data_IF_396609782656
#
_entry.id   IF_396609782656
#
_cell.length_a   1.000
_cell.length_b   1.000
_cell.length_c   1.000
_cell.angle_alpha   90.00
_cell.angle_beta   90.00
_cell.angle_gamma   90.00
#
_symmetry.space_group_name_H-M   'P 1'
#
loop_
_entity.id
_entity.type
_entity.pdbx_description
1 polymer ?
#
# COMPACT_ATOMS: atom_id res chain seq x y z
N UNK A 1 -8.61 30.15 16.56
CA UNK A 1 -9.44 28.91 16.02
C UNK A 1 -9.29 28.01 16.34
N UNK A 2 -9.85 27.27 17.25
CA UNK A 2 -9.32 26.00 17.61
C UNK A 2 -11.08 25.03 16.85
N UNK A 3 -9.91 24.50 15.95
CA UNK A 3 -10.59 23.73 15.15
C UNK A 3 -10.67 22.43 16.26
N UNK A 4 -12.31 22.32 15.87
CA UNK A 4 -13.01 20.63 16.48
C UNK A 4 -12.65 19.70 15.92
N UNK A 5 -11.12 19.07 16.08
CA UNK A 5 -11.54 18.15 14.96
C UNK A 5 -12.22 16.77 16.02
N UNK A 6 -13.70 17.05 15.87
CA UNK A 6 -14.51 15.76 16.08
C UNK A 6 -13.89 14.41 15.64
N UNK A 7 -14.18 13.18 16.50
CA UNK A 7 -13.56 12.09 16.72
C UNK A 7 -12.71 11.30 15.24
N UNK A 8 -11.99 10.31 15.72
CA UNK A 8 -11.40 10.09 14.33
C UNK A 8 -12.58 9.57 13.52
N UNK A 9 -13.04 9.68 12.48
CA UNK A 9 -14.35 8.87 11.10
C UNK A 9 -13.91 7.65 11.37
N UNK A 10 -12.45 7.27 11.53
CA UNK A 10 -12.01 5.33 11.59
C UNK A 10 -11.63 5.14 13.24
N UNK A 11 -11.56 3.90 13.42
CA UNK A 11 -10.81 3.12 14.28
C UNK A 11 -9.67 3.76 14.59
N UNK A 12 -9.23 4.18 16.03
CA UNK A 12 -7.86 4.06 16.34
C UNK A 12 -7.56 2.80 17.21
N UNK A 13 -6.40 2.22 17.09
CA UNK A 13 -6.18 0.79 17.78
C UNK A 13 -5.04 0.84 17.71
N UNK A 14 -4.27 0.40 19.15
CA UNK A 14 -3.21 0.26 19.70
C UNK A 14 -2.47 -1.36 19.30
N UNK A 15 -1.57 -1.23 18.45
CA UNK A 15 -0.35 -2.40 17.98
C UNK A 15 -0.10 -2.94 19.08
N UNK A 16 0.51 -2.30 20.36
CA UNK A 16 0.81 -2.78 21.78
C UNK A 16 -0.37 -3.64 22.11
N UNK A 17 -1.59 -3.34 22.38
CA UNK A 17 -2.74 -3.80 22.91
C UNK A 17 -2.98 -5.10 22.23
N UNK A 18 -2.70 -5.16 20.77
CA UNK A 18 -3.26 -6.11 19.76
C UNK A 18 -2.11 -7.45 20.01
N UNK A 19 -1.31 -6.86 20.22
CA UNK A 19 0.23 -7.92 20.51
C UNK A 19 -0.02 -8.58 21.98
N UNK A 20 -0.14 -7.59 23.13
CA UNK A 20 -0.55 -8.07 24.51
C UNK A 20 -2.31 -9.21 24.34
N UNK A 21 -2.80 -9.34 23.07
CA UNK A 21 -4.25 -9.94 23.15
C UNK A 21 -5.08 -9.67 23.98
N UNK A 22 -5.09 -8.26 23.94
CA UNK A 22 -6.33 -7.45 24.91
C UNK A 22 -7.35 -7.67 24.22
N UNK A 23 -8.31 -8.52 24.86
CA UNK A 23 -9.53 -8.78 24.12
C UNK A 23 -10.40 -7.71 23.93
N UNK A 24 -10.52 -6.15 24.54
CA UNK A 24 -11.18 -4.98 23.93
C UNK A 24 -10.78 -4.77 22.54
N UNK A 25 -8.91 -4.87 22.03
CA UNK A 25 -8.54 -4.37 21.19
C UNK A 25 -8.63 -4.82 20.01
N UNK A 26 -8.96 -6.95 20.14
CA UNK A 26 -9.14 -7.58 19.47
C UNK A 26 -10.83 -7.55 18.76
N UNK A 27 -11.35 -6.96 19.82
CA UNK A 27 -13.42 -6.87 19.28
C UNK A 27 -13.10 -5.55 18.51
N UNK A 28 -12.36 -4.63 18.88
CA UNK A 28 -12.11 -3.97 18.14
C UNK A 28 -11.47 -3.76 16.51
N UNK A 29 -10.46 -4.38 16.19
CA UNK A 29 -10.37 -4.32 15.57
C UNK A 29 -10.74 -5.67 14.21
N UNK A 30 -11.58 -6.32 14.90
CA UNK A 30 -12.50 -7.21 14.34
C UNK A 30 -13.92 -6.30 13.57
N UNK A 31 -14.30 -5.50 14.26
CA UNK A 31 -15.56 -4.60 13.89
C UNK A 31 -14.71 -3.33 12.89
N UNK A 32 -13.71 -3.25 13.18
CA UNK A 32 -12.99 -2.39 12.00
C UNK A 32 -12.92 -3.31 10.82
N UNK A 33 -12.17 -3.97 10.34
CA UNK A 33 -11.89 -4.99 9.65
C UNK A 33 -13.41 -5.43 8.96
N UNK A 34 -14.61 -5.73 9.52
CA UNK A 34 -15.75 -6.42 8.94
C UNK A 34 -16.49 -4.80 8.71
N UNK A 35 -16.75 -3.50 9.26
CA UNK A 35 -17.35 -2.58 9.28
C UNK A 35 -16.84 -1.75 7.41
N UNK A 36 -15.73 -1.12 7.80
CA UNK A 36 -15.03 0.10 6.71
C UNK A 36 -13.56 -0.72 6.43
N UNK A 37 -12.74 -2.29 6.70
CA UNK A 37 -11.94 -2.30 6.65
C UNK A 37 -10.44 -1.36 6.51
N UNK A 38 -10.66 -0.15 7.04
CA UNK A 38 -9.66 0.78 7.73
C UNK A 38 -9.80 1.38 9.07
N UNK A 39 -8.51 1.42 9.52
CA UNK A 39 -8.35 1.93 10.78
C UNK A 39 -7.28 2.56 10.76
N UNK A 40 -6.63 3.10 12.18
CA UNK A 40 -5.57 3.92 12.44
C UNK A 40 -5.21 3.12 13.53
N UNK A 41 -3.62 2.74 13.19
CA UNK A 41 -2.53 2.10 13.85
C UNK A 41 -1.52 2.91 14.80
N UNK A 42 -1.96 2.63 15.94
CA UNK A 42 -0.72 3.45 16.94
C UNK A 42 0.13 2.58 17.81
N UNK A 43 1.04 3.21 18.35
CA UNK A 43 1.85 2.46 19.10
C UNK A 43 2.50 1.64 18.31
N UNK A 44 2.76 1.61 17.38
CA UNK A 44 3.60 1.03 16.20
C UNK A 44 4.63 0.37 16.46
N UNK A 45 5.57 1.58 16.94
CA UNK A 45 6.79 1.35 17.12
C UNK A 45 7.70 1.70 15.52
N UNK A 46 7.30 2.55 14.89
CA UNK A 46 8.21 2.57 13.93
C UNK A 46 8.75 3.91 14.47
N UNK A 47 10.12 4.58 14.15
CA UNK A 47 10.59 5.59 14.61
C UNK A 47 10.29 6.71 13.48
N UNK A 48 9.64 7.55 14.35
CA UNK A 48 9.14 8.88 13.69
C UNK A 48 10.33 9.62 13.04
N UNK A 49 10.78 9.83 13.43
CA UNK A 49 12.22 10.84 12.79
C UNK A 49 12.86 9.69 12.21
N UNK A 50 12.63 8.53 11.63
CA UNK A 50 12.93 7.89 10.39
C UNK A 50 12.00 7.97 9.09
N UNK A 51 10.77 8.37 9.64
CA UNK A 51 9.54 8.58 9.08
C UNK A 51 9.41 9.86 8.19
N UNK A 52 9.75 11.27 9.01
CA UNK A 52 10.18 12.38 8.49
C UNK A 52 11.27 12.31 7.33
N UNK A 53 12.77 11.53 7.72
CA UNK A 53 13.76 11.73 6.67
C UNK A 53 13.25 11.03 5.38
N UNK A 54 12.69 10.16 5.62
CA UNK A 54 11.70 9.31 4.27
C UNK A 54 10.89 9.85 3.71
N UNK A 55 10.39 10.58 4.23
CA UNK A 55 8.73 11.85 3.71
C UNK A 55 9.65 12.64 2.99
N UNK A 56 10.80 13.28 3.19
CA UNK A 56 11.43 14.22 2.63
C UNK A 56 12.50 14.20 1.74
N UNK A 57 13.27 12.84 1.84
CA UNK A 57 13.97 12.41 0.87
C UNK A 57 13.30 11.92 -0.51
N UNK A 58 12.08 11.49 -0.16
CA UNK A 58 11.20 10.77 -1.16
C UNK A 58 10.71 12.40 -2.00
N UNK A 59 10.50 13.59 -1.24
CA UNK A 59 10.46 14.85 -1.68
C UNK A 59 11.02 15.56 -2.44
N UNK A 60 12.01 14.80 -2.31
CA UNK A 60 13.39 15.49 -3.05
C UNK A 60 13.57 15.29 -4.25
N UNK A 61 13.73 13.89 -4.10
CA UNK A 61 13.35 12.68 -5.50
C UNK A 61 12.43 12.82 -6.17
N UNK A 62 10.94 13.57 -6.14
CA UNK A 62 10.32 13.81 -7.06
C UNK A 62 10.45 15.39 -7.67
N UNK A 63 10.94 16.27 -6.89
CA UNK A 63 11.43 17.87 -6.98
C UNK A 63 12.52 17.95 -8.49
N UNK A 64 13.46 16.51 -8.31
CA UNK A 64 14.16 16.22 -9.39
C UNK A 64 13.79 16.69 -10.58
N UNK A 65 14.57 17.24 -11.79
CA UNK A 65 14.05 17.34 -13.05
C UNK A 65 13.92 15.95 -14.00
N UNK A 66 12.74 15.95 -14.36
CA UNK A 66 12.12 14.68 -15.38
C UNK A 66 12.79 13.82 -15.74
N UNK A 67 14.06 14.14 -16.30
CA UNK A 67 14.88 13.42 -17.27
C UNK A 67 15.84 12.50 -16.48
N UNK A 68 15.83 12.92 -15.32
CA UNK A 68 16.61 12.01 -14.37
C UNK A 68 15.69 11.10 -13.48
N UNK A 69 14.72 11.26 -13.37
CA UNK A 69 13.38 10.64 -12.62
C UNK A 69 13.39 9.23 -13.93
N UNK A 70 12.98 9.51 -14.77
CA UNK A 70 12.77 8.35 -15.92
C UNK A 70 14.05 7.95 -16.20
N UNK A 71 15.36 7.92 -15.75
CA UNK A 71 16.71 6.74 -15.58
C UNK A 71 16.08 5.39 -14.35
N UNK A 72 15.11 5.87 -14.24
CA UNK A 72 14.62 4.67 -12.88
C UNK A 72 13.19 3.84 -13.59
N UNK A 73 12.98 4.60 -14.63
CA UNK A 73 11.43 3.98 -15.17
C UNK A 73 11.13 2.89 -15.21
N UNK A 74 10.01 2.74 -14.50
CA UNK A 74 9.59 1.21 -14.73
C UNK A 74 9.91 0.29 -15.94
N UNK A 75 9.78 0.96 -17.20
CA UNK A 75 10.35 0.21 -18.73
C UNK A 75 11.79 -0.09 -18.52
N UNK A 76 12.62 -0.05 -18.22
CA UNK A 76 14.05 -0.06 -18.15
C UNK A 76 14.91 -1.18 -17.58
N UNK A 77 13.48 -2.66 -17.21
CA UNK A 77 14.26 -3.66 -16.39
C UNK A 77 14.23 -4.34 -17.71
N UNK A 78 15.04 -4.63 -18.74
CA UNK A 78 15.40 -5.17 -19.67
C UNK A 78 15.24 -7.02 -18.55
N UNK A 79 14.06 -8.25 -19.33
CA UNK A 79 14.72 -9.63 -19.00
C UNK A 79 13.54 -9.82 -17.69
N UNK A 80 13.05 -8.47 -16.99
CA UNK A 80 11.83 -9.02 -16.22
C UNK A 80 10.38 -8.20 -16.25
N UNK A 81 9.89 -9.17 -16.99
CA UNK A 81 8.78 -8.55 -16.83
C UNK A 81 7.28 -8.42 -15.55
N UNK A 82 6.90 -7.78 -15.17
CA UNK A 82 6.53 -7.90 -14.19
C UNK A 82 6.49 -7.78 -12.75
N UNK A 83 7.80 -6.35 -12.70
CA UNK A 83 8.69 -6.39 -11.54
C UNK A 83 7.83 -5.62 -10.61
N UNK A 84 7.21 -4.64 -11.09
CA UNK A 84 5.86 -3.52 -9.91
C UNK A 84 7.22 -2.83 -9.49
N UNK A 85 8.50 -2.23 -9.81
CA UNK A 85 9.75 -1.58 -9.68
C UNK A 85 9.99 -0.11 -10.41
N UNK A 86 10.11 0.93 -9.67
CA UNK A 86 10.98 1.92 -10.40
C UNK A 86 9.66 3.16 -10.31
N UNK A 87 10.20 4.04 -11.19
CA UNK A 87 9.40 5.26 -10.92
C UNK A 87 8.64 4.99 -12.20
N UNK A 88 7.34 6.13 -11.85
CA UNK A 88 6.26 6.01 -13.40
C UNK A 88 5.76 8.15 -12.91
N UNK A 89 5.63 8.23 -14.03
CA UNK A 89 5.64 10.03 -14.15
C UNK A 89 3.97 10.33 -13.90
N UNK A 90 3.67 11.43 -13.96
CA UNK A 90 2.32 12.24 -13.78
C UNK A 90 1.91 10.90 -14.94
N UNK A 91 0.08 11.05 -15.14
CA UNK A 91 -0.65 10.61 -15.79
C UNK A 91 -0.13 9.24 -16.66
N UNK A 92 0.66 8.33 -15.45
CA UNK A 92 1.59 6.98 -15.77
C UNK A 92 0.79 5.88 -15.57
N UNK A 93 -0.56 6.05 -14.46
CA UNK A 93 -1.28 5.10 -14.31
C UNK A 93 -2.83 5.87 -14.29
N UNK A 94 -3.36 4.74 -14.44
CA UNK A 94 -4.87 4.90 -14.76
C UNK A 94 -5.74 3.74 -14.02
N UNK A 95 -5.77 4.19 -12.23
CA UNK A 95 -6.85 3.13 -11.33
C UNK A 95 -8.52 2.82 -11.96
N UNK A 96 -8.81 4.16 -12.32
CA UNK A 96 -10.41 3.70 -12.41
C UNK A 96 -10.47 3.89 -13.86
N UNK A 97 -10.96 3.36 -14.81
CA UNK A 97 -11.17 3.41 -16.26
C UNK A 97 -11.74 4.77 -16.58
N UNK A 98 -13.13 4.78 -16.04
CA UNK A 98 -13.87 6.32 -16.26
C UNK A 98 -13.56 7.55 -16.20
N UNK A 99 -12.34 7.71 -14.86
CA UNK A 99 -11.72 8.72 -14.55
C UNK A 99 -10.59 9.57 -15.45
N UNK A 100 -9.94 8.70 -16.15
CA UNK A 100 -8.85 9.07 -16.97
C UNK A 100 -7.58 8.43 -16.27
N UNK A 101 -6.40 9.01 -16.77
CA UNK A 101 -5.15 8.65 -16.19
C UNK A 101 -4.74 9.61 -14.50
N UNK A 102 -4.09 9.18 -13.65
CA UNK A 102 -4.02 9.63 -12.50
C UNK A 102 -3.04 10.64 -12.41
N UNK A 103 -3.74 12.05 -11.93
CA UNK A 103 -2.24 12.81 -11.19
C UNK A 103 -1.22 12.99 -10.60
N UNK A 104 -0.79 11.81 -10.37
CA UNK A 104 0.02 11.16 -9.24
C UNK A 104 1.55 10.84 -10.13
N UNK A 105 2.51 10.95 -9.41
CA UNK A 105 3.91 10.20 -9.98
C UNK A 105 3.98 9.18 -8.63
N UNK A 106 5.10 8.56 -9.21
CA UNK A 106 5.48 7.27 -7.54
C UNK A 106 6.62 6.76 -8.42
N UNK A 107 6.93 6.32 -7.20
CA UNK A 107 8.55 5.08 -7.16
C UNK A 107 8.14 3.99 -6.21
N UNK A 108 8.31 3.00 -6.70
CA UNK A 108 7.90 1.59 -6.52
C UNK A 108 9.48 0.56 -6.50
N UNK A 109 9.45 0.03 -5.09
CA UNK A 109 10.57 -1.23 -4.62
C UNK A 109 10.05 -2.23 -3.91
N UNK A 110 10.74 -2.87 -3.31
CA UNK A 110 10.39 -4.25 -2.45
C UNK A 110 11.36 -4.86 -2.06
N UNK A 111 11.02 -6.43 -1.86
CA UNK A 111 11.90 -7.02 -1.29
C UNK A 111 12.47 -7.83 -2.64
N UNK A 112 13.87 -7.57 -2.98
CA UNK A 112 14.63 -8.16 -3.85
C UNK A 112 14.70 -9.78 -3.67
N UNK A 113 14.43 -10.67 -5.19
CA UNK A 113 15.21 -11.77 -4.95
C UNK A 113 15.31 -12.38 -6.23
N UNK A 114 16.69 -13.31 -6.13
CA UNK A 114 17.02 -14.26 -7.03
C UNK A 114 16.24 -14.88 -7.61
N UNK A 115 15.89 -15.00 -8.94
CA UNK A 115 15.45 -16.21 -9.57
C UNK A 115 14.47 -15.73 -10.75
N UNK A 116 14.22 -14.57 -11.11
CA UNK A 116 13.15 -14.09 -11.87
C UNK A 116 11.37 -14.36 -11.74
N UNK A 117 11.26 -14.56 -10.68
CA UNK A 117 9.94 -14.97 -10.27
C UNK A 117 9.39 -13.10 -10.36
N UNK A 118 7.81 -12.98 -10.89
CA UNK A 118 7.20 -12.21 -11.02
C UNK A 118 7.28 -10.94 -9.53
N UNK A 119 7.54 -10.12 -9.64
CA UNK A 119 7.40 -9.12 -8.52
C UNK A 119 8.75 -9.37 -7.74
N UNK A 120 10.05 -10.02 -8.26
CA UNK A 120 10.89 -10.09 -7.18
C UNK A 120 12.47 -9.13 -7.48
N UNK A 121 11.50 -8.66 -8.34
CA UNK A 121 12.72 -7.19 -8.04
C UNK A 121 13.99 -7.70 -9.35
N UNK A 122 15.12 -6.88 -9.58
CA UNK A 122 15.39 -5.47 -8.63
C UNK A 122 14.90 -4.05 -8.98
N UNK A 123 15.12 -3.87 -7.66
CA UNK A 123 14.42 -2.74 -7.05
C UNK A 123 15.69 -2.12 -7.82
N UNK A 124 14.95 -0.71 -8.68
CA UNK A 124 16.21 0.05 -9.37
C UNK A 124 15.42 1.56 -8.30
N UNK A 125 16.31 1.83 -7.54
CA UNK A 125 16.54 2.94 -6.90
C UNK A 125 17.75 4.27 -7.07
N UNK A 126 17.80 5.31 -6.86
CA UNK A 126 18.37 6.49 -6.96
C UNK A 126 19.44 6.24 -6.22
N UNK A 127 21.01 6.62 -6.81
CA UNK A 127 22.39 6.95 -5.41
C UNK A 127 21.75 7.15 -4.54
N UNK A 128 22.91 7.70 -3.93
CA UNK A 128 22.89 8.58 -2.83
C UNK A 128 23.32 10.06 -3.75
N UNK A 129 23.94 10.14 -4.55
CA UNK A 129 24.43 11.59 -5.36
C UNK A 129 23.20 11.98 -6.15
N UNK A 130 21.95 12.02 -5.87
CA UNK A 130 20.63 11.93 -6.87
C UNK A 130 19.39 11.97 -5.47
N UNK A 131 19.51 11.21 -5.05
CA UNK A 131 18.85 10.87 -3.49
C UNK A 131 19.24 10.85 -2.14
N UNK A 132 19.92 11.22 -1.40
CA UNK A 132 20.59 11.25 -0.49
C UNK A 132 19.62 10.71 0.81
N UNK A 133 20.05 9.88 1.10
CA UNK A 133 19.00 8.81 1.98
C UNK A 133 17.94 8.44 1.93
N UNK A 134 17.51 8.25 0.78
CA UNK A 134 16.26 7.55 -0.09
C UNK A 134 16.58 6.07 0.48
N UNK A 135 17.41 5.66 -0.31
CA UNK A 135 17.56 4.32 -0.23
C UNK A 135 17.35 3.62 0.71
N UNK A 136 18.51 4.11 2.12
CA UNK A 136 18.92 3.96 3.75
C UNK A 136 17.88 4.10 4.22
N UNK A 137 16.70 5.11 4.12
CA UNK A 137 15.37 5.27 5.10
C UNK A 137 14.35 4.05 4.28
N UNK A 138 14.57 3.73 3.00
CA UNK A 138 13.03 2.96 2.47
C UNK A 138 13.52 1.66 2.83
N UNK A 139 14.98 1.22 3.02
CA UNK A 139 15.31 0.31 3.55
C UNK A 139 14.65 -0.02 5.07
N UNK A 140 15.07 0.82 5.93
CA UNK A 140 15.26 0.62 7.43
C UNK A 140 13.82 0.27 7.22
N UNK A 141 12.78 1.50 7.09
CA UNK A 141 11.56 1.43 7.53
C UNK A 141 10.91 0.34 6.61
N UNK A 142 11.41 -0.35 5.62
CA UNK A 142 11.04 -1.68 5.00
C UNK A 142 10.90 -2.82 6.63
N UNK A 143 12.36 -2.83 6.59
CA UNK A 143 12.77 -3.93 8.01
C UNK A 143 11.79 -3.67 9.29
N UNK A 144 11.36 -2.28 9.74
CA UNK A 144 10.62 -2.24 10.71
C UNK A 144 9.34 -2.62 10.43
N UNK A 145 8.83 -2.45 9.16
CA UNK A 145 7.26 -2.38 8.69
C UNK A 145 7.00 -4.46 8.96
N UNK A 146 8.22 -5.27 7.88
CA UNK A 146 8.24 -6.24 8.02
C UNK A 146 8.55 -7.07 8.62
N UNK A 147 9.10 -6.70 9.59
CA UNK A 147 9.71 -7.46 10.97
C UNK A 147 8.97 -7.54 12.13
N UNK A 148 8.40 -6.22 12.12
CA UNK A 148 8.16 -5.77 13.99
C UNK A 148 6.44 -5.52 13.48
N UNK A 149 6.30 -4.79 12.96
CA UNK A 149 4.41 -4.80 12.84
C UNK A 149 3.56 -5.51 12.29
N UNK A 150 4.21 -5.72 10.47
CA UNK A 150 2.95 -6.70 10.15
C UNK A 150 3.07 -7.77 10.76
N UNK A 151 4.20 -8.93 11.12
CA UNK A 151 3.86 -10.15 11.53
C UNK A 151 2.79 -10.48 12.99
N UNK A 152 2.81 -8.81 13.62
CA UNK A 152 2.02 -8.74 15.10
C UNK A 152 0.33 -8.37 14.53
N UNK A 153 0.29 -7.90 13.71
CA UNK A 153 -1.49 -7.42 13.33
C UNK A 153 -1.60 -8.65 12.61
N UNK A 154 -0.51 -9.15 11.46
CA UNK A 154 -1.23 -10.58 10.81
C UNK A 154 -1.84 -11.31 11.81
N UNK A 155 -1.31 -11.75 12.88
CA UNK A 155 -1.61 -12.57 13.61
C UNK A 155 -2.99 -11.78 14.40
N UNK A 156 -2.75 -10.64 15.07
CA UNK A 156 -4.15 -9.46 15.71
C UNK A 156 -5.63 -10.18 14.85
N UNK A 157 -5.53 -10.04 13.25
CA UNK A 157 -6.01 -10.15 12.41
C UNK A 157 -6.77 -11.71 12.80
N UNK A 158 -5.95 -12.78 12.76
CA UNK A 158 -6.09 -14.41 12.55
C UNK A 158 -7.00 -14.47 13.56
N UNK A 159 -6.48 -14.07 15.18
CA UNK A 159 -7.31 -13.69 16.43
C UNK A 159 -8.74 -13.00 16.34
N UNK A 160 -8.95 -11.70 15.35
CA UNK A 160 -10.24 -10.93 15.52
C UNK A 160 -11.16 -12.18 14.23
N UNK A 161 -10.63 -13.01 13.75
CA UNK A 161 -11.17 -14.23 12.79
C UNK A 161 -11.31 -15.43 13.88
N UNK A 162 -11.47 -15.34 14.62
CA UNK A 162 -11.45 -16.81 16.01
C UNK A 162 -10.25 -17.59 15.23
N UNK A 163 -9.74 -17.31 14.53
CA UNK A 163 -8.63 -18.76 14.16
C UNK A 163 -7.38 -18.45 14.87
N UNK A 164 -6.56 -19.48 15.11
CA UNK A 164 -5.04 -19.45 15.99
C UNK A 164 -4.53 -18.26 15.28
N UNK A 165 -3.18 -17.52 15.85
CA UNK A 165 -2.58 -16.45 15.51
C UNK A 165 -2.03 -16.98 14.24
N UNK A 166 -1.35 -18.06 14.48
CA UNK A 166 -0.59 -18.23 13.06
C UNK A 166 -1.25 -18.98 12.07
N UNK A 167 -2.46 -19.04 11.63
CA UNK A 167 -3.06 -19.44 10.84
C UNK A 167 -3.10 -19.03 9.10
N UNK A 168 -2.18 -17.80 9.48
CA UNK A 168 -1.37 -17.19 7.74
C UNK A 168 -0.37 -17.43 7.86
N UNK A 169 0.50 -17.96 8.72
CA UNK A 169 1.90 -18.14 8.55
C UNK A 169 2.57 -18.80 7.35
N UNK A 170 1.97 -19.93 7.31
CA UNK A 170 2.53 -21.06 6.28
C UNK A 170 2.55 -20.06 4.85
N UNK A 171 2.21 -19.19 4.31
CA UNK A 171 1.85 -18.61 3.58
C UNK A 171 2.66 -17.12 3.53
N UNK A 172 3.07 -16.47 4.52
CA UNK A 172 4.30 -15.51 4.75
C UNK A 172 5.67 -16.00 4.94
N UNK A 173 5.85 -16.87 4.10
CA UNK A 173 7.82 -17.65 4.43
C UNK A 173 8.60 -16.46 3.88
N UNK A 174 7.92 -16.25 2.96
CA UNK A 174 8.71 -14.74 1.92
C UNK A 174 7.56 -14.04 1.32
N UNK A 175 6.93 -13.59 2.20
CA UNK A 175 6.05 -12.29 2.13
C UNK A 175 6.50 -11.45 0.74
N UNK A 176 5.37 -11.33 -0.36
CA UNK A 176 5.55 -10.15 -1.65
C UNK A 176 5.53 -8.84 -0.84
N UNK A 177 6.17 -7.70 -1.39
CA UNK A 177 5.97 -6.57 -1.19
C UNK A 177 6.66 -5.50 -1.95
N UNK A 178 5.57 -4.44 -2.32
CA UNK A 178 5.33 -3.51 -3.12
C UNK A 178 5.62 -2.26 -2.19
N UNK A 179 6.69 -1.21 -2.19
CA UNK A 179 6.84 -0.60 -1.46
C UNK A 179 7.05 0.76 -2.32
N UNK A 180 6.15 1.40 -2.02
CA UNK A 180 5.49 2.72 -2.61
C UNK A 180 5.34 4.32 -2.25
N UNK A 181 6.81 5.21 -2.43
CA UNK A 181 6.74 6.58 -2.79
C UNK A 181 5.42 6.92 -3.65
N UNK A 182 4.49 7.75 -2.81
CA UNK A 182 3.78 8.69 -3.73
C UNK A 182 3.95 10.15 -3.77
N UNK A 183 3.52 10.89 -4.89
CA UNK A 183 3.85 12.07 -5.09
C UNK A 183 2.45 12.16 -5.48
N UNK A 184 1.89 13.55 -5.02
CA UNK A 184 0.84 14.10 -5.03
C UNK A 184 0.82 15.94 -5.61
N UNK A 185 0.99 16.47 -7.24
CA UNK A 185 1.06 18.05 -6.83
C UNK A 185 0.24 18.87 -6.28
N UNK A 186 0.36 19.86 -5.99
CA UNK A 186 -0.05 20.74 -5.53
C UNK A 186 -1.54 20.98 -6.23
N UNK A 187 -3.01 21.29 -5.85
CA UNK A 187 -3.95 21.71 -6.32
C UNK A 187 -4.87 20.85 -7.20
N UNK A 188 -3.71 19.87 -7.94
CA UNK A 188 -4.59 18.80 -8.20
C UNK A 188 -3.94 17.51 -8.82
N UNK A 189 -3.50 16.86 -7.16
CA UNK A 189 -3.19 15.56 -7.58
C UNK A 189 -4.52 14.44 -7.11
N UNK A 190 -4.38 13.04 -8.13
CA UNK A 190 -5.15 12.20 -8.07
C UNK A 190 -4.80 11.07 -7.88
N UNK A 191 -5.99 10.04 -7.48
CA UNK A 191 -5.81 8.55 -7.49
C UNK A 191 -6.86 7.86 -7.55
N UNK A 192 -7.57 7.90 -8.88
CA UNK A 192 -8.87 7.38 -8.88
C UNK A 192 -9.19 6.10 -7.76
N UNK A 193 -10.86 6.25 -7.63
CA UNK A 193 -11.64 5.11 -6.86
C UNK A 193 -11.18 3.71 -6.97
N UNK A 194 -10.65 2.68 -6.65
CA UNK A 194 -9.98 1.53 -6.49
C UNK A 194 -10.06 0.96 -4.98
N UNK A 195 -10.32 0.15 -5.07
CA UNK A 195 -9.28 -0.90 -3.74
C UNK A 195 -7.70 -1.69 -3.91
N UNK A 196 -7.18 -1.58 -2.59
CA UNK A 196 -6.05 -2.22 -3.35
C UNK A 196 -6.22 -3.99 -3.51
N UNK A 197 -4.98 -4.58 -3.83
CA UNK A 197 -5.53 -6.04 -4.30
C UNK A 197 -4.86 -7.15 -3.17
N UNK A 198 -3.83 -6.30 -2.21
CA UNK A 198 -3.09 -7.62 -1.74
C UNK A 198 -4.05 -8.29 -0.34
N UNK A 199 -2.89 -8.55 1.27
CA UNK A 199 -3.29 -8.89 1.62
C UNK A 199 -3.99 -7.48 2.73
N UNK A 200 -2.98 -7.21 3.13
CA UNK A 200 -3.17 -5.07 3.60
C UNK A 200 -2.21 -4.40 3.34
N UNK A 201 -2.96 -3.19 3.33
CA UNK A 201 -1.95 -2.32 3.00
C UNK A 201 -1.39 -1.09 4.34
N UNK A 202 -0.07 -0.60 4.73
CA UNK A 202 -0.02 0.40 5.42
C UNK A 202 0.49 1.24 4.79
N UNK A 203 -0.56 2.60 5.29
CA UNK A 203 -0.38 4.00 4.88
C UNK A 203 0.33 5.04 5.77
N UNK A 204 1.66 5.88 5.31
CA UNK A 204 1.95 6.51 6.06
C UNK A 204 2.04 7.83 5.17
N UNK A 205 1.17 8.80 5.74
CA UNK A 205 0.65 9.81 5.18
C UNK A 205 1.49 11.35 5.66
N UNK A 206 1.78 12.40 4.59
CA UNK A 206 2.39 13.41 5.31
C UNK A 206 1.16 14.01 6.01
N UNK A 207 1.58 14.72 7.42
CA UNK A 207 0.35 15.30 8.07
C UNK A 207 0.43 17.05 6.96
N UNK A 208 -1.05 16.94 6.94
CA UNK A 208 -1.53 18.17 6.11
C UNK A 208 -2.79 18.58 6.15
N UNK A 209 -3.04 20.08 6.56
CA UNK A 209 -3.62 20.68 7.36
C UNK A 209 -5.36 20.66 6.49
N UNK A 210 -5.42 19.70 5.35
CA UNK A 210 -6.77 18.88 5.11
C UNK A 210 -6.80 17.82 4.84
N UNK A 211 -7.37 16.61 4.95
CA UNK A 211 -7.63 15.48 3.93
C UNK A 211 -7.59 15.46 2.82
N UNK A 212 -7.13 14.46 1.85
CA UNK A 212 -6.65 14.37 0.65
C UNK A 212 -6.93 12.85 0.15
N UNK A 213 -7.12 11.63 1.08
CA UNK A 213 -7.70 10.48 1.31
C UNK A 213 -9.11 10.29 1.36
N UNK A 214 -9.70 9.91 0.75
CA UNK A 214 -11.22 9.73 1.11
C UNK A 214 -11.21 7.93 0.49
N UNK A 215 -12.24 7.47 1.56
CA UNK A 215 -13.14 5.77 1.74
C UNK A 215 -14.21 6.01 1.46
N UNK A 216 -14.64 4.84 0.42
CA UNK A 216 -16.28 5.02 0.42
C UNK A 216 -16.80 3.81 1.14
N UNK A 217 -17.49 4.45 2.36
CA UNK A 217 -18.32 3.50 3.45
C UNK A 217 -19.60 4.17 3.36
N UNK A 218 -20.74 2.90 3.35
CA UNK A 218 -22.10 3.25 3.89
C UNK A 218 -22.83 3.73 2.81
N UNK A 219 -22.48 4.02 1.72
CA UNK A 219 -23.10 4.77 0.45
C UNK A 219 -22.38 6.13 0.14
N UNK A 220 -21.36 6.53 0.83
CA UNK A 220 -20.89 7.69 1.02
C UNK A 220 -19.75 7.61 0.88
N UNK A 221 -19.09 9.24 0.42
CA UNK A 221 -17.16 9.45 0.83
C UNK A 221 -16.83 10.22 2.07
N UNK A 222 -16.42 9.14 2.61
CA UNK A 222 -15.87 10.28 3.87
C UNK A 222 -14.11 10.31 3.71
N UNK A 223 -13.72 11.60 4.10
CA UNK A 223 -12.49 11.97 4.24
C UNK A 223 -11.74 10.95 5.44
N UNK A 224 -10.38 10.99 5.20
CA UNK A 224 -9.91 10.57 6.11
C UNK A 224 -8.27 11.46 6.93
N UNK A 225 -8.78 12.12 7.72
CA UNK A 225 -7.53 13.24 7.85
C UNK A 225 -6.43 12.24 8.42
N UNK A 226 -4.98 12.79 8.24
CA UNK A 226 -3.99 12.38 9.12
C UNK A 226 -4.03 12.15 10.38
N UNK A 227 -3.90 11.67 11.18
CA UNK A 227 -4.12 11.13 12.61
C UNK A 227 -2.19 11.10 13.26
N UNK A 228 -1.74 12.27 13.47
CA UNK A 228 -0.33 12.38 13.93
C UNK A 228 0.02 11.31 14.50
N UNK A 229 1.43 10.61 14.39
CA UNK A 229 2.06 9.36 14.79
C UNK A 229 1.21 7.75 15.00
N UNK A 230 0.47 7.90 14.03
CA UNK A 230 -0.49 6.61 13.14
C UNK A 230 -0.30 6.47 12.01
N UNK A 231 -0.27 5.09 12.04
CA UNK A 231 -0.45 4.50 10.05
C UNK A 231 -1.72 4.50 9.73
N UNK A 232 -2.28 4.57 8.68
CA UNK A 232 -3.21 3.90 8.63
C UNK A 232 -3.16 2.71 7.75
N UNK A 233 -4.34 1.84 8.80
CA UNK A 233 -4.11 0.82 7.10
C UNK A 233 -5.50 0.00 6.79
N UNK A 234 -5.37 -0.44 5.82
CA UNK A 234 -6.56 -1.13 4.92
C UNK A 234 -6.04 -2.15 4.53
N UNK A 235 -7.65 -3.35 4.54
CA UNK A 235 -7.42 -4.51 4.24
C UNK A 235 -7.84 -4.39 2.42
N UNK A 236 -6.74 -5.89 2.14
CA UNK A 236 -6.90 -5.75 0.56
C UNK A 236 -7.66 -6.83 0.10
N UNK A 237 -8.40 -6.99 -1.35
CA UNK A 237 -9.19 -7.73 -1.75
C UNK A 237 -9.00 -9.74 -2.06
N UNK A 238 -7.64 -9.65 -1.75
CA UNK A 238 -6.62 -11.17 -1.46
C UNK A 238 -7.73 -11.59 -0.04
N UNK A 239 -7.47 -10.71 1.11
CA UNK A 239 -7.84 -11.16 2.49
C UNK A 239 -9.07 -10.81 2.64
N UNK A 240 -9.88 -10.05 1.92
CA UNK A 240 -11.55 -9.95 1.69
C UNK A 240 -11.66 -11.53 1.09
N UNK A 241 -11.04 -11.80 -0.21
CA UNK A 241 -11.50 -13.36 -0.42
C UNK A 241 -11.18 -14.29 -0.01
N UNK A 242 -9.79 -14.35 0.68
CA UNK A 242 -9.39 -15.35 1.72
C UNK A 242 -10.29 -15.52 3.18
N UNK A 243 -10.91 -14.50 3.28
CA UNK A 243 -11.84 -14.69 4.32
C UNK A 243 -13.77 -15.16 3.76
N UNK A 244 -13.82 -15.25 2.48
CA UNK A 244 -14.94 -15.35 2.15
C UNK A 244 -16.16 -13.93 2.89
N UNK A 245 -15.48 -13.14 1.87
CA UNK A 245 -16.11 -11.70 2.35
C UNK A 245 -16.39 -11.20 3.96
N UNK A 246 -15.72 -11.96 4.69
CA UNK A 246 -16.17 -11.73 6.82
C UNK A 246 -15.25 -10.33 6.36
N UNK A 247 -14.29 -10.21 5.79
CA UNK A 247 -13.38 -8.89 6.04
C UNK A 247 -13.72 -8.08 4.57
N UNK A 248 -13.33 -6.75 4.96
CA UNK A 248 -13.86 -5.42 3.43
C UNK A 248 -12.82 -4.87 3.13
N UNK A 249 -12.39 -5.25 1.72
CA UNK A 249 -11.91 -4.46 1.12
C UNK A 249 -12.61 -3.28 0.57
N UNK A 250 -12.07 -2.08 0.98
CA UNK A 250 -12.79 -0.82 0.84
C UNK A 250 -12.41 -0.02 -0.02
N UNK A 251 -13.53 0.54 -1.24
CA UNK A 251 -12.53 1.64 -2.44
C UNK A 251 -12.56 2.64 -1.75
N UNK A 252 -11.25 3.74 -2.39
CA UNK A 252 -10.74 4.87 -1.92
C UNK A 252 -9.88 5.53 -2.65
N UNK A 253 -10.25 6.74 -2.70
CA UNK A 253 -9.10 7.98 -3.54
C UNK A 253 -8.88 8.91 -3.13
N UNK A 254 -7.67 9.70 -3.67
CA UNK A 254 -7.51 10.72 -3.41
C UNK A 254 -7.51 11.88 -4.36
N UNK A 255 -8.12 12.74 -3.69
CA UNK A 255 -8.30 14.45 -4.13
C UNK A 255 -7.50 15.39 -3.73
N UNK A 256 -6.39 15.56 -3.98
CA UNK A 256 -5.61 16.75 -3.22
C UNK A 256 -6.03 17.90 -3.90
N UNK A 257 -6.83 18.73 -3.23
CA UNK A 257 -6.91 19.95 -3.45
C UNK A 257 -5.78 20.83 -3.16
N UNK A 258 -4.85 20.54 -1.84
CA UNK A 258 -4.36 21.93 -1.48
C UNK A 258 -2.95 22.31 -2.09
N UNK A 259 -2.57 23.36 -1.47
CA UNK A 259 -1.40 24.55 -2.22
C UNK A 259 -0.16 23.89 -2.15
N UNK A 260 0.42 22.77 -1.03
CA UNK A 260 1.23 22.47 -0.89
C UNK A 260 1.34 20.87 -2.09
N UNK A 261 2.59 20.86 -2.36
CA UNK A 261 2.25 18.47 -2.40
C UNK A 261 2.00 17.70 -1.18
N UNK A 262 1.82 16.49 -1.92
CA UNK A 262 1.30 15.29 -0.80
C UNK A 262 2.30 14.44 -1.11
N UNK A 263 3.02 14.47 -0.04
CA UNK A 263 3.93 12.62 -0.25
C UNK A 263 3.29 11.36 0.97
N UNK A 264 2.97 10.51 0.33
CA UNK A 264 2.61 9.40 0.97
C UNK A 264 3.74 8.06 0.59
N UNK A 265 3.56 7.38 1.76
CA UNK A 265 4.55 5.81 1.73
C UNK A 265 3.61 5.08 2.07
N UNK A 266 3.48 4.15 0.88
CA UNK A 266 2.50 3.08 1.29
C UNK A 266 3.26 1.88 0.95
N UNK A 267 2.99 0.44 2.14
CA UNK A 267 3.28 -1.02 2.05
C UNK A 267 2.61 -1.95 1.44
N UNK A 268 2.07 -2.14 0.21
CA UNK A 268 1.26 -3.46 -0.55
C UNK A 268 1.97 -4.46 0.10
N UNK A 269 1.43 -5.06 1.35
CA UNK A 269 1.92 -6.77 1.19
C UNK A 269 0.77 -7.99 1.20
N UNK A 270 1.76 -8.35 0.21
CA UNK A 270 1.10 -9.81 -0.18
C UNK A 270 1.34 -11.15 0.17
N UNK A 271 0.75 -12.94 0.57
CA UNK A 271 1.77 -13.31 0.36
C UNK A 271 2.69 -13.85 -0.81
N UNK A 272 3.23 -14.50 -0.32
CA UNK A 272 4.58 -16.06 -1.11
C UNK A 272 4.26 -15.73 -2.17
N UNK A 273 4.47 -15.32 -3.47
CA UNK A 273 4.18 -15.22 -4.76
C UNK A 273 3.56 -16.50 -5.52
N UNK A 274 4.24 -17.06 -4.56
CA UNK A 274 3.56 -18.62 -5.39
C UNK A 274 2.54 -19.26 -4.33
N UNK A 275 2.14 -18.91 -2.98
CA UNK A 275 1.70 -19.13 -2.75
C UNK A 275 -0.35 -19.56 -3.21
N UNK A 276 -0.89 -20.99 -2.75
CA UNK A 276 -2.30 -20.97 -3.68
C UNK A 276 -2.88 -21.32 -2.00
N UNK A 277 -3.76 -19.96 -2.03
CA UNK A 277 -4.85 -19.61 -1.19
C UNK A 277 -6.18 -20.36 -0.95
N UNK A 278 -6.59 -21.10 0.00
CA UNK A 278 -7.99 -21.74 0.21
C UNK A 278 -8.76 -21.00 0.83
N UNK A 279 -9.99 -20.29 0.39
CA UNK A 279 -10.47 -19.43 1.57
C UNK A 279 -11.23 -20.25 2.44
N UNK A 280 -10.82 -19.28 3.49
CA UNK A 280 -11.34 -19.96 5.28
C UNK A 280 -13.38 -20.26 4.90
N UNK A 281 -13.45 -21.53 5.08
CA UNK A 281 -15.63 -21.54 5.00
C UNK A 281 -15.22 -22.28 3.56
N UNK A 282 -14.43 -22.50 2.35
CA UNK A 282 -14.27 -23.20 1.33
C UNK A 282 -14.75 -22.36 -0.21
N UNK A 283 -14.90 -22.70 -0.95
CA UNK A 283 -14.48 -22.26 -2.16
C UNK A 283 -13.34 -22.32 -3.07
N UNK A 284 -13.11 -21.89 -4.51
CA UNK A 284 -12.14 -22.02 -5.28
C UNK A 284 -10.53 -21.24 -4.80
N UNK A 285 -9.87 -22.39 -4.66
CA UNK A 285 -8.33 -21.37 -4.27
C UNK A 285 -7.93 -20.71 -5.33
N UNK A 286 -6.77 -19.73 -4.98
CA UNK A 286 -6.70 -18.73 -6.07
C UNK A 286 -5.12 -18.69 -6.07
N UNK A 287 -3.94 -18.11 -6.79
CA UNK A 287 -2.87 -17.77 -6.43
C UNK A 287 -2.69 -16.73 -6.17
N UNK A 288 -1.74 -16.36 -5.85
CA UNK A 288 -1.01 -15.09 -5.56
C UNK A 288 -0.27 -14.17 -6.73
N UNK A 289 0.38 -14.68 -7.25
CA UNK A 289 0.97 -14.54 -8.54
C UNK A 289 -0.02 -13.97 -9.71
N UNK A 290 -1.26 -15.27 -9.97
CA UNK A 290 -2.52 -15.39 -10.88
C UNK A 290 -3.10 -13.29 -10.72
N UNK A 291 -3.20 -13.58 -9.42
CA UNK A 291 -4.08 -12.27 -8.78
C UNK A 291 -3.31 -11.05 -9.05
N UNK A 292 -2.05 -11.28 -8.80
CA UNK A 292 -1.06 -9.73 -9.11
C UNK A 292 -1.09 -9.74 -10.11
N UNK A 293 -0.78 -10.67 -11.60
CA UNK A 293 -0.72 -10.47 -12.54
C UNK A 293 -1.79 -9.77 -13.29
N UNK A 294 -3.31 -10.86 -13.02
CA UNK A 294 -4.12 -9.58 -13.60
C UNK A 294 -4.41 -8.15 -13.13
N UNK A 295 -4.08 -7.83 -11.92
CA UNK A 295 -4.44 -6.91 -11.53
C UNK A 295 -3.80 -5.68 -12.37
N UNK A 296 -2.17 -6.30 -12.27
CA UNK A 296 -1.30 -5.32 -13.09
C UNK A 296 -1.47 -4.96 -14.83
N UNK A 297 -2.11 -6.42 -15.19
CA UNK A 297 -2.47 -6.34 -16.68
C UNK A 297 -3.75 -4.99 -16.66
N UNK A 298 -4.27 -4.95 -15.91
CA UNK A 298 -5.88 -3.88 -15.94
C UNK A 298 -4.95 -2.55 -15.62
N UNK A 299 -3.98 -2.16 -15.09
CA UNK A 299 -4.25 -0.66 -14.70
C UNK A 299 -2.60 -0.30 -15.83
N UNK A 300 -1.76 -1.36 -16.28
CA UNK A 300 -0.52 -1.10 -17.54
C UNK A 300 -1.31 -1.05 -18.75
N UNK A 301 -1.96 -2.60 -19.50
CA UNK A 301 -1.89 -2.23 -20.41
C UNK A 301 -2.72 -1.48 -20.80
N UNK A 302 -3.47 -1.12 -20.02
CA UNK A 302 -4.31 0.23 -21.28
C UNK A 302 -3.61 1.62 -21.52
N UNK A 303 -2.35 1.52 -21.08
CA UNK A 303 -1.09 2.90 -21.45
C UNK A 303 -0.70 2.25 -23.39
N UNK A 304 -0.61 1.25 -23.18
CA UNK A 304 0.09 0.48 -24.66
C UNK A 304 -1.16 0.52 -25.37
N UNK A 305 -1.71 1.58 -26.08
CA UNK A 305 -3.00 1.99 -27.28
C UNK A 305 -2.31 0.90 -28.03
N UNK A 306 -2.63 -0.22 -28.33
CA UNK A 306 -2.64 -1.18 -30.11
C UNK A 306 -1.48 -1.20 -30.65
N UNK A 307 -0.51 -1.93 -29.90
CA UNK A 307 0.77 -2.80 -29.88
C UNK A 307 1.27 -3.76 -29.42
N UNK A 308 1.47 -4.65 -28.29
CA UNK A 308 1.57 -5.41 -28.22
C UNK A 308 0.41 -6.95 -27.21
N UNK A 309 -0.68 -6.97 -28.21
CA UNK A 309 -1.22 -8.15 -27.93
C UNK A 309 0.25 -9.55 -28.27
N UNK A 310 -0.02 -10.40 -27.11
CA UNK A 310 0.34 -11.23 -26.62
C UNK A 310 1.72 -12.14 -27.50
N UNK A 311 2.69 -11.93 -26.91
CA UNK A 311 3.52 -13.45 -26.64
C UNK A 311 3.76 -13.86 -25.42
N UNK A 312 2.66 -14.87 -24.69
CA UNK A 312 2.80 -15.86 -23.91
C UNK A 312 2.97 -17.01 -24.28
N UNK A 313 3.97 -17.75 -24.46
CA UNK A 313 4.09 -19.24 -24.50
C UNK A 313 5.02 -19.67 -23.63
#
# INVERSE_FOLDING_TARGET
>A
MNGVYDMPVLPVISLAQLAAGEPGAIAQLSAACADDGFFYLVDHGLPAALIERYLSAAEAFFALPEPLKQRFGHDYQPGYPHTARGYVGAYGETLHPDAGPDNKQHLDWGIDRPGGAPFSGPSLLPGEDLAPGLNACAYALQGNVMEQVFPQLRQAIASALQLPPQAFDAHFRQPTLIQRASYYPAGAGTAGKHTDNGFLTLLIQQPLPQPSLRIYSRGQWLDVPCLEGAVLVNLGDMLQRWTNERLVSTAHQVLHRQPSPRVSLAFFIYPDIDAIIAPIGGGPSFCTAEVMLENFDSIWVRKQGAGRARQLV
#
